data_IF_670995830133
#
_entry.id   IF_670995830133
#
_cell.length_a   1.000
_cell.length_b   1.000
_cell.length_c   1.000
_cell.angle_alpha   90.00
_cell.angle_beta   90.00
_cell.angle_gamma   90.00
#
_symmetry.space_group_name_H-M   'P 1'
#
loop_
_entity.id
_entity.type
_entity.pdbx_description
1 polymer ?
#
# COMPACT_ATOMS: atom_id res chain seq x y z
N UNK A 1 46.50 -43.29 17.30
CA UNK A 1 45.46 -43.08 16.25
C UNK A 1 43.95 -43.35 16.88
N UNK A 2 43.88 -43.44 18.26
CA UNK A 2 42.09 -43.05 18.60
C UNK A 2 42.21 -41.90 18.68
N UNK A 3 42.92 -40.87 19.32
CA UNK A 3 42.79 -39.40 19.12
C UNK A 3 42.79 -38.52 18.07
N UNK A 4 42.83 -38.96 16.83
CA UNK A 4 42.65 -37.89 15.57
C UNK A 4 41.17 -38.62 14.65
N UNK A 5 41.00 -40.02 15.31
CA UNK A 5 39.38 -40.49 14.93
C UNK A 5 38.35 -39.77 15.71
N UNK A 6 38.70 -39.34 16.83
CA UNK A 6 37.48 -38.60 17.19
C UNK A 6 37.52 -37.01 17.32
N UNK A 7 38.73 -36.71 17.04
CA UNK A 7 38.85 -35.16 16.22
C UNK A 7 37.85 -35.21 14.74
N UNK A 8 38.10 -36.10 14.13
CA UNK A 8 37.41 -36.28 12.77
C UNK A 8 35.86 -36.41 12.91
N UNK A 9 35.35 -37.08 13.96
CA UNK A 9 33.92 -37.38 14.15
C UNK A 9 33.53 -36.18 14.91
N UNK A 10 34.27 -35.26 15.60
CA UNK A 10 33.85 -34.21 15.85
C UNK A 10 33.68 -32.61 15.18
N UNK A 11 34.33 -32.76 13.70
CA UNK A 11 34.48 -31.78 12.79
C UNK A 11 32.91 -32.12 12.06
N UNK A 12 32.89 -33.50 11.51
CA UNK A 12 31.98 -34.08 10.71
C UNK A 12 30.58 -33.90 11.45
N UNK A 13 30.61 -33.90 12.86
CA UNK A 13 29.23 -33.33 13.31
C UNK A 13 29.14 -32.11 13.45
N UNK A 14 29.89 -31.22 13.61
CA UNK A 14 30.01 -29.54 13.05
C UNK A 14 29.72 -28.89 12.26
N UNK A 15 30.30 -29.86 11.11
CA UNK A 15 29.65 -29.53 9.49
C UNK A 15 28.45 -30.00 9.25
N UNK A 16 28.24 -30.93 9.53
CA UNK A 16 26.17 -31.54 9.55
C UNK A 16 25.17 -30.50 10.20
N UNK A 17 26.00 -29.41 11.51
CA UNK A 17 25.08 -29.04 11.98
C UNK A 17 24.55 -27.42 11.70
N UNK A 18 25.39 -27.19 10.39
CA UNK A 18 26.14 -26.08 10.09
C UNK A 18 24.99 -26.31 8.74
N UNK A 19 24.81 -27.35 8.32
CA UNK A 19 24.25 -27.74 6.71
C UNK A 19 22.62 -27.39 7.07
N UNK A 20 22.34 -27.78 8.33
CA UNK A 20 20.73 -27.96 8.61
C UNK A 20 20.15 -26.29 8.86
N UNK A 21 20.57 -25.48 8.69
CA UNK A 21 20.43 -23.62 8.91
C UNK A 21 19.69 -23.46 7.49
N UNK A 22 19.06 -23.42 6.67
CA UNK A 22 18.62 -23.36 5.49
C UNK A 22 17.83 -24.42 5.45
N UNK A 23 16.61 -24.45 5.66
CA UNK A 23 15.46 -25.14 5.26
C UNK A 23 15.02 -23.65 5.26
N UNK A 24 15.43 -23.56 3.58
CA UNK A 24 14.36 -21.98 3.06
C UNK A 24 12.82 -23.31 3.01
N UNK A 25 11.75 -23.51 3.12
CA UNK A 25 11.06 -23.94 2.91
C UNK A 25 10.22 -22.70 1.81
N UNK A 26 10.28 -23.37 0.36
CA UNK A 26 10.06 -22.47 -0.70
C UNK A 26 8.51 -23.19 -0.30
N UNK A 27 7.81 -22.92 0.79
CA UNK A 27 6.20 -22.82 0.79
C UNK A 27 6.04 -21.83 -0.33
N UNK A 28 5.52 -22.10 -1.22
CA UNK A 28 4.65 -21.25 -2.31
C UNK A 28 3.47 -20.80 -1.23
N UNK A 29 3.65 -19.89 -0.43
CA UNK A 29 2.66 -19.35 0.20
C UNK A 29 1.31 -19.37 -0.99
N UNK A 30 0.20 -19.28 -0.72
CA UNK A 30 -0.73 -19.07 -1.55
C UNK A 30 -0.90 -17.85 -1.46
N UNK A 31 -1.08 -16.68 -2.90
CA UNK A 31 -0.46 -15.30 -2.58
C UNK A 31 -1.86 -15.09 -1.92
N UNK A 32 -1.31 -14.87 -0.07
CA UNK A 32 -1.77 -14.55 1.03
C UNK A 32 -3.18 -13.54 0.64
N UNK A 33 -4.32 -13.61 0.86
CA UNK A 33 -5.45 -12.39 0.28
C UNK A 33 -4.68 -11.58 1.64
N UNK A 34 -4.75 -10.16 1.48
CA UNK A 34 -4.20 -9.21 1.48
C UNK A 34 -5.07 -9.03 2.97
N UNK A 35 -4.74 -8.98 3.84
CA UNK A 35 -5.63 -9.11 5.49
C UNK A 35 -5.86 -7.84 5.57
N UNK A 36 -4.89 -6.66 5.43
CA UNK A 36 -4.75 -5.16 5.63
C UNK A 36 -5.17 -4.19 4.54
N UNK A 37 -6.02 -3.14 4.83
CA UNK A 37 -5.92 -2.24 4.01
C UNK A 37 -4.73 -1.64 3.63
N UNK A 38 -4.48 -1.25 2.34
CA UNK A 38 -3.21 -0.38 1.84
C UNK A 38 -2.85 0.60 2.63
N UNK A 39 -3.99 1.08 2.18
CA UNK A 39 -4.04 3.18 2.65
C UNK A 39 -3.82 3.25 4.43
N UNK A 40 -4.15 2.61 5.19
CA UNK A 40 -4.47 2.74 6.70
C UNK A 40 -3.50 1.67 7.61
N UNK A 41 -3.31 0.52 6.56
CA UNK A 41 -2.86 -0.57 7.53
C UNK A 41 -3.58 -1.54 8.60
N UNK A 42 -4.81 -1.09 8.56
CA UNK A 42 -6.33 -1.50 9.00
C UNK A 42 -6.98 -2.71 8.58
N UNK A 43 -7.42 -3.46 9.19
CA UNK A 43 -7.88 -4.98 9.10
C UNK A 43 -9.02 -4.55 7.36
N UNK A 44 -8.67 -5.08 6.70
CA UNK A 44 -9.02 -5.24 5.70
C UNK A 44 -10.84 -5.31 5.60
N UNK A 45 -11.17 -4.20 4.88
CA UNK A 45 -13.42 -4.34 5.28
C UNK A 45 -14.10 -4.93 3.73
N UNK A 46 -13.06 -4.48 3.02
CA UNK A 46 -13.73 -4.89 1.48
C UNK A 46 -12.78 -5.74 0.50
N UNK A 47 -12.80 -7.18 0.91
CA UNK A 47 -11.89 -7.78 0.41
C UNK A 47 -12.02 -8.08 -1.05
N UNK A 48 -11.36 -7.79 -2.25
CA UNK A 48 -11.14 -8.15 -3.25
C UNK A 48 -11.53 -6.80 -4.45
N UNK A 49 -12.04 -5.86 -3.61
CA UNK A 49 -12.41 -4.28 -4.00
C UNK A 49 -11.17 -3.61 -4.43
N UNK A 50 -11.08 -2.74 -5.11
CA UNK A 50 -9.64 -2.04 -5.50
C UNK A 50 -10.21 -0.89 -4.49
N UNK A 51 -9.39 0.09 -4.16
CA UNK A 51 -9.09 1.14 -3.86
C UNK A 51 -9.22 2.12 -4.94
N UNK A 52 -9.52 2.94 -4.65
CA UNK A 52 -10.67 4.53 -5.22
C UNK A 52 -9.28 5.52 -4.51
N UNK A 53 -8.99 6.70 -5.56
CA UNK A 53 -8.71 7.59 -5.49
C UNK A 53 -9.59 8.61 -6.35
N UNK A 54 -10.16 9.88 -5.88
CA UNK A 54 -10.88 10.73 -6.61
C UNK A 54 -10.02 12.23 -6.29
N UNK A 55 -10.07 12.71 -7.56
CA UNK A 55 -9.20 14.47 -6.96
C UNK A 55 -10.80 15.19 -7.05
N UNK A 56 -10.53 15.89 -6.32
CA UNK A 56 -11.39 17.37 -6.21
C UNK A 56 -11.28 18.31 -5.96
N UNK A 57 -11.38 19.49 -6.61
CA UNK A 57 -11.20 20.89 -6.69
C UNK A 57 -10.58 20.94 -5.00
N UNK A 58 -10.20 21.91 -4.83
CA UNK A 58 -10.12 22.47 -3.60
C UNK A 58 -9.08 23.73 -3.99
N UNK A 59 -9.97 24.67 -5.08
CA UNK A 59 -9.52 26.20 -4.90
C UNK A 59 -10.43 27.23 -4.08
N UNK A 60 -9.89 28.03 -3.16
CA UNK A 60 -10.78 29.39 -2.61
C UNK A 60 -12.05 29.71 -3.21
N UNK A 61 -12.24 29.26 -4.19
CA UNK A 61 -13.44 29.73 -4.84
C UNK A 61 -14.76 28.59 -4.73
N UNK A 62 -14.17 27.18 -4.43
CA UNK A 62 -15.01 26.12 -4.44
C UNK A 62 -15.78 26.03 -3.67
N UNK A 63 -16.98 26.28 -3.42
CA UNK A 63 -18.39 26.54 -2.53
C UNK A 63 -18.36 25.49 -1.77
N UNK A 64 -18.83 24.06 -2.19
CA UNK A 64 -19.04 23.05 -1.79
C UNK A 64 -18.12 21.56 -1.96
N UNK A 65 -17.29 20.88 -0.90
CA UNK A 65 -16.91 19.73 -1.57
C UNK A 65 -17.46 18.73 -0.71
N UNK A 66 -17.46 17.66 -1.13
CA UNK A 66 -18.44 16.60 -0.95
C UNK A 66 -17.35 15.05 -1.00
N UNK A 67 -17.11 14.05 0.35
CA UNK A 67 -16.67 12.85 0.35
C UNK A 67 -15.97 13.07 1.31
N UNK A 68 -15.25 14.22 2.00
CA UNK A 68 -13.72 14.25 2.69
C UNK A 68 -14.02 13.60 3.97
N UNK A 69 -14.96 13.92 4.73
CA UNK A 69 -15.25 13.19 5.51
C UNK A 69 -15.57 11.61 5.65
N UNK A 70 -15.33 10.69 4.65
CA UNK A 70 -15.66 9.64 4.29
C UNK A 70 -14.23 9.12 3.85
N UNK A 71 -13.20 9.68 3.59
CA UNK A 71 -11.92 9.47 2.44
C UNK A 71 -11.00 8.75 4.02
N UNK A 72 -10.32 7.43 3.85
CA UNK A 72 -9.81 6.79 4.33
C UNK A 72 -7.78 7.64 4.62
N UNK A 73 -8.04 8.35 3.26
CA UNK A 73 -6.72 8.83 3.13
C UNK A 73 -6.98 10.50 2.68
N UNK A 74 -6.65 11.61 2.91
CA UNK A 74 -6.86 12.93 2.26
C UNK A 74 -5.16 13.31 2.19
N UNK A 75 -4.93 13.74 0.63
CA UNK A 75 -3.62 13.91 0.50
C UNK A 75 -3.83 15.74 -0.44
N UNK A 76 -2.94 16.45 0.02
CA UNK A 76 -3.01 17.98 -0.22
C UNK A 76 -1.52 17.97 -0.69
N UNK A 77 -1.86 18.76 -2.08
CA UNK A 77 -0.08 18.51 -2.26
C UNK A 77 0.01 20.68 -3.05
N UNK A 78 0.68 21.25 -3.14
CA UNK A 78 0.97 22.69 -3.53
C UNK A 78 1.42 22.39 -4.67
N UNK A 79 0.91 23.85 -5.64
CA UNK A 79 0.76 23.53 -7.51
C UNK A 79 2.59 24.46 -6.97
N UNK A 80 2.70 24.52 -8.48
CA UNK A 80 4.47 25.46 -8.48
C UNK A 80 4.13 26.50 -7.97
N UNK A 81 2.61 27.92 -8.41
CA UNK A 81 2.42 28.49 -7.51
C UNK A 81 1.81 28.38 -6.45
N UNK A 82 2.04 27.56 -5.57
CA UNK A 82 2.27 27.40 -4.00
C UNK A 82 1.09 27.47 -3.62
N UNK A 83 -0.16 27.50 -4.16
CA UNK A 83 -1.42 26.88 -3.84
C UNK A 83 -2.03 25.63 -3.88
N UNK A 84 -2.73 24.83 -2.83
CA UNK A 84 -3.38 23.78 -2.95
C UNK A 84 -4.73 24.13 -3.54
N UNK A 85 -4.76 23.57 -5.17
CA UNK A 85 -5.64 23.52 -5.86
C UNK A 85 -6.31 22.58 -6.28
N UNK A 86 -6.41 21.18 -5.20
CA UNK A 86 -6.68 20.36 -5.76
C UNK A 86 -6.63 19.38 -4.35
N UNK A 87 -7.28 18.31 -3.95
CA UNK A 87 -7.11 17.54 -2.96
C UNK A 87 -7.63 16.00 -3.38
N UNK A 88 -6.38 14.72 -3.31
CA UNK A 88 -6.62 13.61 -3.64
C UNK A 88 -7.28 12.93 -2.17
N UNK A 89 -8.60 12.51 -2.72
CA UNK A 89 -9.53 11.42 -1.84
C UNK A 89 -9.70 10.21 -1.61
N UNK A 90 -8.48 8.90 -1.43
CA UNK A 90 -8.31 8.17 -1.20
C UNK A 90 -9.69 7.19 -0.29
N UNK A 91 -10.01 6.04 -0.71
CA UNK A 91 -11.16 5.26 0.01
C UNK A 91 -10.86 3.31 -0.14
N UNK A 92 -10.99 2.92 0.97
CA UNK A 92 -11.06 1.40 0.54
C UNK A 92 -11.38 0.78 -0.37
N UNK A 93 -12.64 0.99 -0.77
CA UNK A 93 -12.98 0.60 -1.70
C UNK A 93 -13.57 1.57 -2.59
N UNK A 94 -14.58 1.32 -4.20
CA UNK A 94 -15.23 1.76 -4.80
C UNK A 94 -16.68 1.93 -3.89
N UNK A 95 -16.95 0.67 -4.04
CA UNK A 95 -18.07 0.66 -3.06
C UNK A 95 -18.50 1.58 -1.53
N UNK A 96 -17.42 1.68 -1.07
CA UNK A 96 -17.24 2.76 -0.03
C UNK A 96 -17.40 3.93 -0.19
N UNK A 97 -16.90 4.45 -1.48
CA UNK A 97 -17.44 6.12 -1.89
C UNK A 97 -18.82 6.79 -1.27
N UNK A 98 -18.75 7.53 -0.52
CA UNK A 98 -20.30 8.51 -0.96
C UNK A 98 -19.81 9.71 -2.12
N UNK A 99 -21.14 10.38 -2.50
CA UNK A 99 -21.03 11.14 -3.29
C UNK A 99 -19.72 11.92 -3.21
N UNK A 100 -19.06 11.89 -4.12
CA UNK A 100 -17.59 12.97 -4.38
C UNK A 100 -17.49 14.21 -5.39
N UNK A 101 -16.94 15.11 -4.86
CA UNK A 101 -17.00 16.11 -5.70
C UNK A 101 -16.74 17.73 -5.33
N UNK A 102 -16.56 18.78 -5.93
CA UNK A 102 -16.23 18.54 -7.42
C UNK A 102 -14.96 17.82 -8.04
N UNK A 103 -15.08 16.74 -8.91
CA UNK A 103 -14.00 16.35 -9.76
C UNK A 103 -13.04 17.47 -10.16
N UNK A 104 -12.10 17.39 -10.19
CA UNK A 104 -11.08 18.15 -10.92
C UNK A 104 -9.92 17.71 -11.71
N UNK A 105 -8.95 17.63 -12.29
CA UNK A 105 -7.48 17.38 -12.83
C UNK A 105 -6.83 17.26 -11.21
N UNK A 106 -6.52 15.73 -11.73
CA UNK A 106 -5.17 15.85 -10.19
C UNK A 106 -3.76 15.93 -10.88
N UNK A 107 -2.74 15.70 -9.95
CA UNK A 107 -1.57 16.33 -10.05
C UNK A 107 -0.76 14.90 -9.85
N UNK A 108 0.20 14.85 -10.77
CA UNK A 108 1.48 14.12 -10.90
C UNK A 108 1.88 13.10 -10.19
N UNK A 109 1.94 14.19 -8.33
CA UNK A 109 2.51 13.72 -7.47
C UNK A 109 1.42 12.71 -6.50
N UNK A 110 0.41 13.02 -6.75
CA UNK A 110 -0.91 12.21 -6.17
C UNK A 110 -0.70 10.84 -6.51
N UNK A 111 -0.65 10.71 -7.75
CA UNK A 111 -0.32 9.00 -8.52
C UNK A 111 0.92 8.74 -8.44
N UNK A 112 1.94 9.17 -7.93
CA UNK A 112 3.38 8.87 -7.27
C UNK A 112 3.49 8.27 -6.28
N UNK A 113 2.69 9.34 -5.31
CA UNK A 113 2.73 8.73 -4.21
C UNK A 113 1.28 7.59 -3.40
N UNK A 114 0.53 7.18 -4.12
CA UNK A 114 -0.17 5.90 -4.38
C UNK A 114 0.06 4.87 -5.19
N UNK A 115 1.32 4.99 -6.33
CA UNK A 115 1.69 3.94 -7.02
C UNK A 115 1.68 2.51 -6.13
N UNK A 116 2.42 2.47 -5.02
CA UNK A 116 2.28 1.13 -4.39
C UNK A 116 0.85 0.22 -4.06
N UNK A 117 0.33 1.37 -4.26
CA UNK A 117 -1.51 0.58 -3.38
C UNK A 117 -2.50 0.29 -4.78
N UNK A 118 -2.22 -0.05 -5.74
CA UNK A 118 -2.80 -0.53 -6.93
C UNK A 118 -4.07 0.50 -6.64
N UNK A 119 -4.32 1.57 -7.07
CA UNK A 119 -5.50 2.38 -6.73
C UNK A 119 -5.90 2.84 -7.78
N UNK A 120 -7.14 2.34 -8.06
CA UNK A 120 -8.11 3.02 -9.31
C UNK A 120 -8.36 4.52 -8.92
N UNK A 121 -7.54 5.96 -10.43
CA UNK A 121 -7.87 6.76 -10.30
C UNK A 121 -8.79 7.11 -11.02
N UNK A 122 -9.43 8.03 -10.03
CA UNK A 122 -10.52 9.21 -10.56
C UNK A 122 -10.14 10.28 -10.89
N UNK A 123 -10.45 11.44 -12.00
CA UNK A 123 -9.65 12.59 -12.27
C UNK A 123 -10.87 13.08 -13.53
N UNK A 124 -10.89 14.13 -13.74
CA UNK A 124 -11.20 14.93 -14.57
C UNK A 124 -10.24 15.00 -15.79
N UNK A 125 -10.48 14.23 -17.09
CA UNK A 125 -9.81 13.99 -18.40
C UNK A 125 -9.93 15.65 -19.01
#
# INVERSE_FOLDING_TARGET
MKRIWNLALGAAALCAALLCGCSFSGGSTPAGSVSTDPLTGQALQYPGERTAAVVIENAASSTTQWGIGSASVVLEALTESGQPTSLCLAYPAVSAMPTVGPVTLGQDLYWRLLSGQEVLPIQRG
#
